data_IF_957501746337
#
_entry.id   IF_957501746337
#
_cell.length_a   1.000
_cell.length_b   1.000
_cell.length_c   1.000
_cell.angle_alpha   90.00
_cell.angle_beta   90.00
_cell.angle_gamma   90.00
#
_symmetry.space_group_name_H-M   'P 1'
#
loop_
_entity.id
_entity.type
_entity.pdbx_description
1 polymer ?
#
# COMPACT_ATOMS: atom_id res chain seq x y z
N UNK A 1 -3.90 9.48 9.93
CA UNK A 1 -5.27 10.01 9.98
C UNK A 1 -6.14 9.61 9.83
N UNK A 2 -6.50 8.74 9.23
CA UNK A 2 -7.56 7.86 9.25
C UNK A 2 -8.26 7.06 10.21
N UNK A 3 -6.79 6.68 11.20
CA UNK A 3 -7.43 5.39 12.15
C UNK A 3 -8.13 6.82 13.49
N UNK A 4 -7.35 8.09 13.28
CA UNK A 4 -7.92 9.01 14.30
C UNK A 4 -9.17 9.34 13.88
N UNK A 5 -9.38 9.03 12.45
CA UNK A 5 -10.88 10.02 11.88
C UNK A 5 -11.98 8.98 12.42
N UNK A 6 -11.73 7.40 12.45
CA UNK A 6 -12.60 6.82 12.91
C UNK A 6 -12.90 6.65 14.45
N UNK A 7 -12.20 7.33 15.16
CA UNK A 7 -12.35 7.76 16.90
C UNK A 7 -11.52 6.47 17.39
N UNK A 8 -10.40 5.87 16.65
CA UNK A 8 -9.74 4.72 17.56
C UNK A 8 -8.32 5.79 18.35
N UNK A 9 -8.23 5.40 19.68
CA UNK A 9 -7.69 5.56 20.63
C UNK A 9 -6.27 4.80 20.77
N UNK A 10 -6.50 3.56 20.94
CA UNK A 10 -6.05 2.63 21.23
C UNK A 10 -5.39 1.57 20.20
N UNK A 11 -4.48 0.88 19.82
CA UNK A 11 -4.19 0.02 19.30
C UNK A 11 -3.06 -1.11 19.41
N UNK A 12 -3.61 -2.25 19.55
CA UNK A 12 -2.99 -3.53 19.93
C UNK A 12 -2.23 -3.85 18.55
N UNK A 13 -0.89 -4.41 18.32
CA UNK A 13 -0.40 -4.60 17.28
C UNK A 13 0.73 -6.14 17.50
N UNK A 14 0.12 -6.97 16.34
CA UNK A 14 0.55 -8.46 16.43
C UNK A 14 1.35 -8.28 15.12
N UNK A 15 2.55 -8.58 14.97
CA UNK A 15 3.52 -8.95 13.56
C UNK A 15 4.13 -10.08 13.83
N UNK A 16 4.21 -10.78 12.30
CA UNK A 16 5.26 -11.44 12.33
C UNK A 16 6.59 -11.91 12.46
N UNK A 17 7.01 -12.81 13.16
CA UNK A 17 8.00 -12.93 13.76
C UNK A 17 9.45 -12.92 12.60
N UNK A 18 9.33 -11.86 11.99
CA UNK A 18 10.95 -11.80 11.24
C UNK A 18 11.31 -10.11 11.53
N UNK A 19 12.31 -9.60 11.14
CA UNK A 19 13.11 -8.53 11.20
C UNK A 19 12.44 -7.60 10.24
N UNK A 20 11.86 -7.50 9.09
CA UNK A 20 11.27 -6.49 8.42
C UNK A 20 9.79 -6.24 8.74
N UNK A 21 8.96 -7.14 9.14
CA UNK A 21 7.73 -6.83 10.15
C UNK A 21 7.91 -6.68 11.26
N UNK A 22 8.93 -6.88 12.58
CA UNK A 22 9.30 -5.50 13.66
C UNK A 22 9.59 -3.99 13.02
N UNK A 23 10.41 -4.08 12.01
CA UNK A 23 10.56 -2.80 11.74
C UNK A 23 9.03 -1.84 11.08
N UNK A 24 8.30 -2.81 10.50
CA UNK A 24 6.87 -1.55 9.98
C UNK A 24 6.51 -1.91 11.13
N UNK A 25 6.56 -2.92 12.13
CA UNK A 25 6.10 -2.78 12.97
C UNK A 25 5.96 -0.82 13.78
N UNK A 26 7.34 -1.03 14.36
CA UNK A 26 7.81 -0.12 15.06
C UNK A 26 7.63 1.90 13.91
N UNK A 27 7.83 1.22 12.98
CA UNK A 27 6.96 2.58 11.98
C UNK A 27 5.91 2.67 12.69
N UNK A 28 5.22 1.83 12.07
CA UNK A 28 3.40 2.09 12.37
C UNK A 28 3.08 2.77 13.81
N UNK A 29 4.03 2.11 14.84
CA UNK A 29 3.53 2.31 16.35
C UNK A 29 3.82 3.75 16.39
N UNK A 30 5.19 4.29 15.96
CA UNK A 30 5.31 5.74 15.97
C UNK A 30 4.39 6.73 15.26
N UNK A 31 4.07 6.29 13.96
CA UNK A 31 3.13 6.92 13.15
C UNK A 31 1.83 7.13 14.41
N UNK A 32 1.49 6.40 15.07
CA UNK A 32 0.21 5.99 15.84
C UNK A 32 0.37 7.11 16.92
N UNK A 33 1.80 7.12 17.77
CA UNK A 33 2.24 8.19 18.73
C UNK A 33 2.48 9.40 18.26
N UNK A 34 2.57 9.86 17.23
CA UNK A 34 2.43 10.93 16.19
C UNK A 34 0.63 11.38 16.21
N UNK A 35 -0.09 10.41 16.09
CA UNK A 35 -1.21 10.88 15.97
C UNK A 35 -2.15 10.50 17.48
N UNK A 36 -1.39 10.55 18.11
CA UNK A 36 -1.88 10.72 19.73
C UNK A 36 -2.93 9.71 19.74
N UNK A 37 -2.42 8.53 19.28
CA UNK A 37 -3.01 6.70 19.66
C UNK A 37 -1.84 6.41 20.30
N UNK A 38 -2.32 5.34 21.09
CA UNK A 38 -1.51 5.08 22.12
C UNK A 38 -1.62 3.21 21.36
N UNK A 39 -0.06 2.81 21.47
CA UNK A 39 0.14 1.10 21.11
C UNK A 39 -0.34 0.77 22.70
N UNK A 40 -1.29 -0.20 22.95
CA UNK A 40 -1.30 -1.23 23.97
C UNK A 40 -0.31 -2.06 24.48
N UNK A 41 -0.25 -2.82 23.05
CA UNK A 41 1.15 -3.99 23.26
C UNK A 41 1.50 -4.05 21.74
N UNK A 42 2.62 -4.45 21.35
CA UNK A 42 3.37 -5.02 20.50
C UNK A 42 4.06 -5.65 20.68
N UNK A 43 3.76 -7.58 19.95
CA UNK A 43 4.17 -8.42 19.90
C UNK A 43 4.35 -9.85 18.98
N UNK A 44 4.93 -10.04 18.50
CA UNK A 44 5.61 -10.98 17.34
C UNK A 44 4.64 -12.31 17.49
N UNK A 45 4.31 -13.15 16.32
CA UNK A 45 3.76 -14.41 16.17
C UNK A 45 4.56 -15.12 14.94
N UNK A 46 4.48 -16.22 15.42
CA UNK A 46 5.42 -17.06 14.51
C UNK A 46 4.41 -18.04 13.94
N UNK A 47 4.06 -18.43 12.39
CA UNK A 47 3.48 -18.94 12.10
C UNK A 47 3.45 -20.44 12.08
N UNK A 48 4.43 -21.25 12.56
CA UNK A 48 5.04 -22.56 13.06
C UNK A 48 4.44 -22.63 14.45
N UNK A 49 3.39 -21.91 15.20
CA UNK A 49 3.14 -22.27 16.66
C UNK A 49 1.79 -23.08 16.33
N UNK A 50 1.56 -24.39 16.83
CA UNK A 50 0.36 -24.89 16.99
C UNK A 50 -0.74 -24.23 17.86
N UNK A 51 -0.37 -23.63 18.61
CA UNK A 51 -1.60 -23.04 19.41
C UNK A 51 -0.85 -21.16 20.04
N UNK A 52 -2.00 -20.69 19.52
CA UNK A 52 -1.77 -19.13 19.75
C UNK A 52 -2.28 -18.61 20.75
N UNK A 53 -2.87 -19.60 22.23
CA UNK A 53 -3.46 -19.01 23.05
C UNK A 53 -2.68 -17.99 23.94
N UNK A 54 -2.06 -18.15 24.30
CA UNK A 54 -0.75 -17.48 25.18
C UNK A 54 -0.74 -15.72 24.13
N UNK A 55 -0.43 -15.92 23.18
CA UNK A 55 -0.35 -14.69 22.17
C UNK A 55 -1.75 -14.12 22.29
N UNK A 56 -2.81 -14.84 21.94
CA UNK A 56 -3.82 -14.03 22.32
C UNK A 56 -4.86 -13.67 23.64
N UNK A 57 -4.07 -14.10 24.29
CA UNK A 57 -4.25 -13.86 25.83
C UNK A 57 -3.58 -12.46 26.40
N UNK A 58 -2.24 -12.84 25.55
CA UNK A 58 -1.41 -11.06 25.83
C UNK A 58 -2.32 -9.85 25.28
N UNK A 59 -2.81 -10.29 23.91
CA UNK A 59 -3.31 -8.90 22.94
C UNK A 59 -4.57 -8.61 23.73
N UNK A 60 -5.94 -9.65 24.26
CA UNK A 60 -6.90 -9.60 25.16
C UNK A 60 -6.89 -8.64 25.90
N UNK A 61 -5.14 -9.34 27.09
CA UNK A 61 -5.53 -8.45 28.40
C UNK A 61 -4.46 -7.27 27.92
N UNK A 62 -4.09 -6.47 27.08
CA UNK A 62 -3.70 -5.43 27.06
C UNK A 62 -5.24 -4.88 26.12
N UNK A 63 -5.32 -5.46 25.55
CA UNK A 63 -7.26 -4.27 24.66
C UNK A 63 -6.44 -3.22 23.78
N UNK A 64 -7.90 -2.62 23.41
CA UNK A 64 -7.59 -1.60 22.14
C UNK A 64 -8.84 -1.63 21.52
N UNK A 65 -8.93 -0.39 21.26
CA UNK A 65 -10.28 -0.42 20.15
C UNK A 65 -10.17 -1.28 18.89
N UNK A 66 -8.87 -1.15 18.04
CA UNK A 66 -8.40 -2.42 17.32
C UNK A 66 -7.26 -2.60 17.36
N UNK A 67 -6.99 -3.77 16.62
CA UNK A 67 -5.95 -4.65 16.64
C UNK A 67 -4.95 -4.88 15.22
N UNK A 68 -3.77 -4.49 15.15
CA UNK A 68 -3.22 -3.73 13.70
C UNK A 68 -2.59 -5.56 13.33
N UNK A 69 -2.58 -6.00 11.96
CA UNK A 69 -2.05 -7.37 11.85
C UNK A 69 -1.05 -6.56 10.83
N UNK A 70 0.30 -6.62 10.93
CA UNK A 70 1.21 -6.64 10.45
C UNK A 70 1.89 -7.67 10.26
N UNK A 71 1.70 -8.77 9.04
CA UNK A 71 1.62 -9.79 8.64
C UNK A 71 1.29 -10.39 7.35
N UNK A 72 1.56 -11.37 6.79
CA UNK A 72 0.92 -12.20 5.32
C UNK A 72 0.05 -13.17 5.81
N UNK A 73 -1.02 -13.65 5.37
CA UNK A 73 -1.66 -14.57 5.25
C UNK A 73 -1.17 -15.78 5.44
N UNK A 74 -0.06 -16.31 4.81
CA UNK A 74 1.01 -17.53 4.90
C UNK A 74 1.95 -17.25 5.89
N UNK A 75 2.15 -16.00 7.17
CA UNK A 75 2.55 -15.99 7.62
C UNK A 75 2.09 -16.08 9.45
N UNK A 76 0.70 -16.62 9.63
CA UNK A 76 -0.43 -16.67 10.77
C UNK A 76 -1.21 -15.69 10.54
N UNK A 77 -1.19 -14.67 10.15
CA UNK A 77 -2.33 -13.58 10.34
C UNK A 77 -3.44 -13.61 10.20
N UNK A 78 -3.76 -14.40 9.09
CA UNK A 78 -5.34 -15.22 9.30
C UNK A 78 -5.71 -15.83 10.51
N UNK A 79 -4.66 -16.26 10.89
CA UNK A 79 -4.85 -17.18 12.36
C UNK A 79 -4.61 -16.45 13.62
N UNK A 80 -4.21 -15.43 13.68
CA UNK A 80 -4.37 -14.68 14.28
C UNK A 80 -6.18 -13.64 15.05
N UNK A 81 -6.59 -13.41 13.45
CA UNK A 81 -7.51 -12.84 13.02
C UNK A 81 -8.80 -13.72 13.70
N UNK A 82 -8.53 -14.67 13.32
CA UNK A 82 -9.70 -15.85 13.76
C UNK A 82 -9.64 -16.21 14.79
N UNK A 83 -8.61 -15.91 15.49
CA UNK A 83 -8.47 -16.86 16.92
C UNK A 83 -8.89 -15.64 17.95
N UNK A 84 -8.64 -14.16 17.44
CA UNK A 84 -9.21 -13.29 18.61
C UNK A 84 -10.62 -12.72 17.78
N UNK A 85 -11.03 -13.07 16.71
CA UNK A 85 -12.96 -13.09 16.65
C UNK A 85 -13.35 -13.38 17.78
N UNK A 86 -12.82 -14.85 17.81
CA UNK A 86 -13.69 -16.04 18.86
C UNK A 86 -13.36 -15.46 20.38
N UNK A 87 -12.39 -14.99 20.96
CA UNK A 87 -12.42 -14.07 22.01
C UNK A 87 -13.93 -13.06 22.49
N UNK A 88 -14.59 -12.52 21.22
CA UNK A 88 -14.88 -11.13 20.97
C UNK A 88 -14.15 -9.49 21.77
N UNK A 89 -13.20 -9.66 21.86
CA UNK A 89 -12.66 -8.43 22.40
C UNK A 89 -12.09 -7.48 21.73
N UNK A 90 -11.68 -8.32 20.22
CA UNK A 90 -11.51 -6.93 19.17
C UNK A 90 -12.55 -7.48 18.01
N UNK A 91 -12.94 -5.98 17.59
CA UNK A 91 -14.23 -5.81 16.24
C UNK A 91 -13.39 -5.08 15.46
N UNK A 92 -12.74 -4.48 15.73
CA UNK A 92 -11.41 -3.58 14.52
C UNK A 92 -10.49 -4.45 14.04
N UNK A 93 -10.10 -4.65 13.16
CA UNK A 93 -8.59 -5.13 12.71
C UNK A 93 -7.77 -3.95 11.39
N UNK A 94 -6.34 -3.62 11.73
CA UNK A 94 -6.31 -2.87 10.64
C UNK A 94 -5.51 -3.56 10.10
N UNK A 95 -5.57 -3.75 8.63
CA UNK A 95 -4.87 -4.53 8.02
C UNK A 95 -4.55 -4.33 6.65
N UNK A 96 -2.87 -4.30 6.73
CA UNK A 96 -1.78 -4.19 5.28
C UNK A 96 -2.79 -4.45 4.27
N UNK A 97 -1.83 -4.37 3.05
CA UNK A 97 -2.35 -4.85 1.32
C UNK A 97 -2.31 -5.89 1.30
N UNK A 98 -1.33 -6.94 1.54
CA UNK A 98 -1.42 -7.85 1.34
C UNK A 98 -1.96 -8.74 1.98
N UNK A 99 -2.78 -8.42 2.92
CA UNK A 99 -3.94 -9.12 3.69
C UNK A 99 -5.62 -8.62 2.97
N UNK A 100 -5.61 -7.55 2.26
CA UNK A 100 -6.69 -7.37 1.88
C UNK A 100 -6.91 -7.77 0.01
N UNK A 101 -7.56 -8.84 -0.13
CA UNK A 101 -7.74 -9.81 -0.89
C UNK A 101 -9.01 -10.61 -0.80
N UNK A 102 -9.89 -10.69 -2.20
CA UNK A 102 -10.99 -12.16 -2.03
C UNK A 102 -10.47 -13.61 -0.94
N UNK A 103 -9.57 -13.57 -0.93
CA UNK A 103 -9.09 -14.81 -0.48
C UNK A 103 -9.66 -14.86 1.38
N UNK A 104 -8.73 -13.33 1.53
CA UNK A 104 -9.30 -13.19 3.06
C UNK A 104 -9.83 -13.08 3.18
N UNK A 105 -11.13 -12.53 2.63
CA UNK A 105 -12.62 -11.56 2.55
C UNK A 105 -12.94 -13.36 2.35
N UNK A 106 -12.92 -14.59 1.81
CA UNK A 106 -14.08 -15.49 1.93
C UNK A 106 -13.72 -16.41 2.99
N UNK A 107 -12.33 -16.35 3.49
CA UNK A 107 -12.09 -17.07 5.02
C UNK A 107 -12.72 -16.60 5.95
N UNK A 108 -13.28 -15.14 6.05
CA UNK A 108 -13.93 -14.18 7.15
C UNK A 108 -15.10 -13.95 6.63
N UNK A 109 -16.08 -14.38 5.94
CA UNK A 109 -17.07 -14.17 5.29
C UNK A 109 -17.80 -14.23 5.95
N UNK A 110 -18.28 -15.26 6.99
CA UNK A 110 -19.43 -15.70 7.98
C UNK A 110 -18.76 -15.10 9.14
N UNK A 111 -17.88 -14.21 9.85
CA UNK A 111 -16.89 -13.66 10.70
C UNK A 111 -17.72 -11.93 10.37
N UNK A 112 -17.97 -11.07 11.52
CA UNK A 112 -18.24 -9.64 11.42
C UNK A 112 -16.85 -9.06 11.79
N UNK A 113 -16.12 -8.72 10.57
CA UNK A 113 -15.30 -7.37 10.35
C UNK A 113 -15.49 -6.17 9.75
N UNK A 114 -16.81 -6.00 10.35
CA UNK A 114 -17.51 -4.75 9.59
C UNK A 114 -16.79 -3.45 9.93
N UNK A 115 -16.26 -3.64 11.01
CA UNK A 115 -15.63 -2.02 11.85
C UNK A 115 -14.04 -2.33 11.13
N UNK A 116 -13.66 -3.32 10.47
CA UNK A 116 -12.15 -3.60 10.22
C UNK A 116 -11.83 -2.79 8.86
N UNK A 117 -10.91 -2.46 8.55
CA UNK A 117 -10.04 -1.24 7.37
C UNK A 117 -8.86 -1.56 7.26
N UNK A 118 -8.29 -0.94 6.06
CA UNK A 118 -6.71 -1.48 5.49
C UNK A 118 -6.68 -0.43 4.27
N UNK A 119 -5.47 -0.34 3.71
CA UNK A 119 -5.14 0.75 2.90
C UNK A 119 -4.33 -0.36 2.00
N UNK A 120 -4.58 -0.01 0.86
CA UNK A 120 -4.30 -0.57 -0.82
C UNK A 120 -3.79 0.75 -1.38
N UNK A 121 -2.63 0.43 -2.07
CA UNK A 121 -1.84 1.20 -3.13
C UNK A 121 -3.27 1.87 -4.03
N UNK A 122 -4.00 2.79 -3.97
CA UNK A 122 -4.68 3.72 -4.79
C UNK A 122 -4.15 3.61 -6.11
N UNK A 123 -5.05 3.38 -7.17
CA UNK A 123 -5.20 4.07 -8.56
C UNK A 123 -6.24 5.23 -8.95
N UNK A 124 -6.20 6.17 -8.12
CA UNK A 124 -7.68 7.25 -8.17
C UNK A 124 -7.15 8.47 -8.82
N UNK A 125 -6.48 8.61 -9.90
CA UNK A 125 -5.74 9.63 -10.65
C UNK A 125 -6.27 9.51 -12.13
N UNK A 126 -5.87 10.75 -13.32
CA UNK A 126 -6.21 10.25 -14.78
C UNK A 126 -4.80 9.41 -15.48
N UNK A 127 -3.70 9.15 -14.33
CA UNK A 127 -3.45 8.46 -14.82
C UNK A 127 -3.37 7.06 -15.14
N UNK A 128 -4.17 6.70 -14.02
CA UNK A 128 -4.56 5.52 -13.67
C UNK A 128 -5.68 4.73 -14.76
N UNK A 129 -6.52 5.60 -14.39
CA UNK A 129 -7.55 5.87 -15.64
C UNK A 129 -7.02 5.72 -16.81
N UNK A 130 -6.72 6.34 -17.66
CA UNK A 130 -5.69 5.62 -19.17
C UNK A 130 -4.96 4.23 -18.92
N UNK A 131 -4.00 4.17 -17.45
CA UNK A 131 -3.50 2.74 -17.71
C UNK A 131 -4.32 1.83 -17.72
N UNK A 132 -5.59 1.76 -17.02
CA UNK A 132 -6.45 1.00 -17.12
C UNK A 132 -7.19 0.30 -18.90
N UNK A 133 -7.43 1.38 -19.34
CA UNK A 133 -8.20 1.57 -20.45
C UNK A 133 -6.86 1.06 -21.23
N UNK A 134 -5.62 1.37 -20.99
CA UNK A 134 -4.88 0.76 -21.95
C UNK A 134 -4.74 -0.42 -22.11
N UNK A 135 -4.81 -1.05 -20.51
CA UNK A 135 -4.40 -2.16 -20.51
C UNK A 135 -5.16 -3.16 -20.92
N UNK A 136 -6.12 -2.73 -20.65
CA UNK A 136 -7.76 -3.72 -21.08
C UNK A 136 -7.45 -3.67 -22.64
N UNK A 137 -7.05 -2.63 -23.14
CA UNK A 137 -7.04 -2.74 -24.93
C UNK A 137 -6.32 -3.80 -25.20
N UNK A 138 -4.76 -4.05 -24.09
CA UNK A 138 -3.92 -4.81 -24.40
C UNK A 138 -3.64 -6.29 -24.17
N UNK A 139 -5.18 -6.37 -23.58
CA UNK A 139 -5.67 -7.68 -22.56
C UNK A 139 -4.68 -7.95 -21.48
N UNK A 140 -4.28 -7.15 -20.98
CA UNK A 140 -3.69 -7.21 -19.59
C UNK A 140 -4.60 -7.12 -18.37
N UNK A 141 -4.25 -7.87 -17.30
CA UNK A 141 -4.95 -7.47 -16.32
C UNK A 141 -4.82 -6.43 -15.27
N UNK A 142 -5.23 -5.10 -15.66
CA UNK A 142 -4.77 -3.96 -14.29
C UNK A 142 -5.21 -3.97 -12.93
N UNK A 143 -5.76 -5.00 -12.57
CA UNK A 143 -5.84 -5.54 -11.29
C UNK A 143 -4.78 -6.03 -10.37
N UNK A 144 -4.19 -6.87 -11.22
CA UNK A 144 -3.04 -7.90 -10.75
C UNK A 144 -2.14 -7.23 -10.09
N UNK A 145 -1.25 -7.47 -9.22
CA UNK A 145 -0.59 -6.77 -8.04
C UNK A 145 0.76 -6.03 -9.14
N UNK A 146 1.00 -5.08 -8.86
CA UNK A 146 2.12 -4.23 -9.23
C UNK A 146 2.80 -3.93 -10.45
N UNK A 147 1.19 -4.52 -11.54
CA UNK A 147 0.74 -4.04 -12.63
C UNK A 147 1.07 -3.04 -13.23
N UNK A 148 0.32 -1.63 -12.49
CA UNK A 148 0.61 0.14 -12.69
C UNK A 148 1.78 0.31 -12.61
N UNK A 149 2.63 -0.37 -11.16
CA UNK A 149 4.30 0.25 -10.98
C UNK A 149 5.09 -0.42 -12.03
N UNK A 150 5.08 -1.60 -12.42
CA UNK A 150 6.18 -2.36 -13.69
C UNK A 150 5.83 -1.24 -14.80
N UNK A 151 4.69 -0.80 -15.17
CA UNK A 151 4.40 0.11 -16.34
C UNK A 151 5.02 1.43 -15.56
N UNK A 152 4.98 1.69 -14.49
CA UNK A 152 5.45 3.57 -14.71
C UNK A 152 7.18 3.44 -14.20
N UNK A 153 7.60 2.11 -14.01
CA UNK A 153 8.94 1.43 -14.01
C UNK A 153 9.56 1.87 -15.36
N UNK A 154 9.43 1.20 -16.22
CA UNK A 154 9.15 0.69 -17.53
C UNK A 154 9.25 2.29 -18.41
N UNK A 155 8.05 2.77 -17.83
CA UNK A 155 7.73 4.22 -19.44
C UNK A 155 9.40 4.98 -18.18
N UNK A 156 9.48 5.11 -17.11
CA UNK A 156 10.45 6.27 -16.55
C UNK A 156 11.55 5.70 -16.88
N UNK A 157 12.22 4.38 -16.83
CA UNK A 157 13.43 4.15 -17.60
C UNK A 157 13.84 4.34 -18.69
N UNK A 158 12.24 4.46 -19.97
CA UNK A 158 12.95 4.80 -20.91
C UNK A 158 13.06 5.74 -21.35
N UNK A 159 12.00 6.86 -20.86
CA UNK A 159 11.57 8.22 -20.95
C UNK A 159 13.64 8.97 -20.90
N UNK A 160 13.70 8.67 -19.61
CA UNK A 160 15.20 8.59 -18.75
C UNK A 160 16.32 8.76 -19.45
N UNK A 161 16.16 7.15 -20.17
CA UNK A 161 17.15 6.72 -21.52
C UNK A 161 17.12 7.44 -22.57
N UNK A 162 16.36 7.90 -22.78
CA UNK A 162 16.43 8.91 -24.33
C UNK A 162 16.45 10.59 -23.94
N UNK A 163 16.17 10.89 -22.58
CA UNK A 163 16.36 12.29 -22.11
C UNK A 163 17.96 12.53 -22.06
N UNK A 164 18.95 11.75 -22.26
CA UNK A 164 20.40 11.63 -22.53
C UNK A 164 20.58 12.25 -23.70
N UNK A 165 19.93 12.39 -24.84
CA UNK A 165 20.24 12.44 -25.73
C UNK A 165 20.45 14.19 -26.25
N UNK A 166 18.97 14.62 -25.59
CA UNK A 166 18.35 16.11 -25.87
C UNK A 166 18.19 16.88 -24.45
N UNK A 167 18.88 16.43 -23.69
CA UNK A 167 18.94 17.11 -22.90
C UNK A 167 19.96 17.15 -22.16
N UNK A 168 20.89 18.56 -21.46
CA UNK A 168 22.04 18.76 -20.65
C UNK A 168 22.73 17.73 -19.48
N UNK A 169 21.62 16.74 -19.36
CA UNK A 169 21.97 15.91 -18.07
C UNK A 169 22.06 14.60 -18.32
N UNK A 170 23.33 14.00 -18.52
CA UNK A 170 23.70 12.59 -18.94
C UNK A 170 23.54 11.52 -18.00
N UNK A 171 22.87 11.72 -16.70
CA UNK A 171 22.83 10.92 -16.00
C UNK A 171 21.45 10.78 -15.72
N UNK A 172 21.19 9.04 -15.85
CA UNK A 172 20.06 8.81 -15.64
C UNK A 172 19.49 8.58 -14.72
N UNK A 173 20.09 8.54 -13.13
CA UNK A 173 19.35 8.64 -12.10
C UNK A 173 18.86 10.42 -11.77
N UNK A 174 19.23 11.44 -12.59
CA UNK A 174 19.14 12.68 -12.48
C UNK A 174 17.55 13.06 -13.35
N UNK A 175 18.28 11.94 -14.47
CA UNK A 175 17.01 12.46 -15.24
C UNK A 175 15.59 11.19 -15.15
N UNK A 176 15.78 10.15 -14.61
CA UNK A 176 14.58 9.62 -13.50
C UNK A 176 13.62 10.68 -12.90
N UNK A 177 14.98 11.32 -12.44
CA UNK A 177 13.97 12.30 -11.16
C UNK A 177 13.43 13.37 -11.60
N UNK A 178 13.73 13.83 -12.71
CA UNK A 178 13.36 14.84 -13.69
C UNK A 178 12.26 14.50 -14.21
N UNK A 179 12.22 13.89 -14.70
CA UNK A 179 11.00 12.82 -15.82
C UNK A 179 9.89 12.76 -14.83
N UNK A 180 10.17 12.15 -13.71
CA UNK A 180 8.65 11.74 -12.77
C UNK A 180 8.44 12.90 -11.97
N UNK A 181 9.10 13.94 -12.01
CA UNK A 181 8.85 14.91 -11.03
C UNK A 181 8.30 16.35 -12.18
N UNK A 182 7.76 17.53 -11.38
CA UNK A 182 7.61 18.21 -11.88
C UNK A 182 8.69 19.37 -11.43
N UNK A 183 8.74 20.52 -12.64
CA UNK A 183 8.01 21.25 -13.52
C UNK A 183 7.92 20.00 -14.84
N UNK A 184 7.12 20.23 -16.05
CA UNK A 184 6.72 19.58 -16.70
C UNK A 184 5.64 19.78 -18.12
N UNK A 185 5.84 19.19 -19.34
CA UNK A 185 4.51 18.82 -19.56
C UNK A 185 4.00 17.79 -19.46
N UNK A 186 2.59 17.64 -18.88
CA UNK A 186 2.41 16.30 -18.31
C UNK A 186 2.03 15.39 -19.54
N UNK A 187 2.34 14.06 -18.98
CA UNK A 187 2.88 12.75 -19.48
C UNK A 187 1.92 11.83 -19.32
N UNK A 188 0.99 10.82 -19.70
CA UNK A 188 -0.08 9.87 -19.06
C UNK A 188 0.53 8.57 -19.59
N UNK A 189 0.30 7.17 -18.88
CA UNK A 189 0.12 5.92 -19.84
C UNK A 189 -0.14 6.31 -21.31
N UNK A 190 0.35 5.67 -22.03
CA UNK A 190 0.50 5.35 -23.69
C UNK A 190 0.86 6.53 -24.37
N UNK A 191 0.86 7.90 -23.95
CA UNK A 191 1.51 9.05 -24.33
C UNK A 191 3.53 8.88 -24.56
N UNK A 192 3.84 7.98 -24.16
CA UNK A 192 5.39 7.49 -24.30
C UNK A 192 5.90 8.30 -25.73
N UNK A 193 5.14 8.12 -27.37
CA UNK A 193 5.32 8.45 -28.50
C UNK A 193 5.51 10.51 -28.27
N UNK A 194 4.61 10.54 -28.02
CA UNK A 194 4.29 12.17 -27.30
C UNK A 194 5.39 12.73 -26.24
N UNK A 195 6.14 12.17 -25.47
CA UNK A 195 6.94 12.41 -24.62
C UNK A 195 8.05 12.48 -25.23
N UNK A 196 8.62 11.29 -25.98
CA UNK A 196 9.71 11.10 -27.00
C UNK A 196 10.09 12.65 -27.93
N UNK A 197 8.72 12.58 -28.32
CA UNK A 197 8.69 14.02 -29.56
C UNK A 197 8.76 15.79 -28.55
N UNK A 198 8.60 15.43 -27.23
CA UNK A 198 8.73 16.82 -26.34
C UNK A 198 10.32 16.81 -25.94
N UNK A 199 10.93 15.35 -25.62
CA UNK A 199 12.28 15.29 -25.21
C UNK A 199 13.04 15.73 -26.23
N UNK A 200 13.15 15.14 -27.66
CA UNK A 200 13.42 15.10 -28.66
C UNK A 200 13.54 17.11 -29.18
N UNK A 201 13.10 17.51 -29.09
CA UNK A 201 12.91 19.51 -29.02
C UNK A 201 13.59 20.24 -27.64
N UNK A 202 13.69 19.24 -26.75
CA UNK A 202 14.61 19.87 -25.82
C UNK A 202 13.91 20.44 -24.64
N UNK A 203 12.55 20.21 -24.58
CA UNK A 203 11.53 20.30 -23.72
C UNK A 203 11.54 19.30 -22.30
N UNK A 204 11.17 20.03 -21.29
CA UNK A 204 10.67 18.96 -19.74
C UNK A 204 9.62 18.80 -20.23
N UNK A 205 9.19 17.18 -19.42
CA UNK A 205 7.88 16.69 -19.03
C UNK A 205 7.78 16.46 -17.85
N UNK A 206 6.68 16.22 -17.20
CA UNK A 206 6.49 15.51 -15.99
C UNK A 206 5.46 14.30 -16.01
N UNK A 207 6.15 13.22 -15.91
CA UNK A 207 5.27 11.74 -16.25
C UNK A 207 4.69 11.90 -15.15
N UNK A 208 2.91 11.59 -15.21
CA UNK A 208 2.55 11.77 -14.13
C UNK A 208 1.62 9.68 -14.04
N UNK A 209 2.09 9.19 -15.08
CA UNK A 209 1.94 7.49 -14.30
C UNK A 209 0.38 7.46 -14.18
N UNK A 210 0.78 5.76 -14.37
CA UNK A 210 -0.25 4.94 -13.37
C UNK A 210 -0.66 5.25 -11.66
N UNK A 211 0.33 5.00 -11.11
CA UNK A 211 0.94 5.31 -10.02
C UNK A 211 0.56 6.09 -9.56
N UNK A 212 1.01 7.98 -10.13
CA UNK A 212 0.91 8.96 -10.07
C UNK A 212 2.65 9.39 -8.76
N UNK A 213 3.87 8.51 -9.82
CA UNK A 213 4.49 8.36 -8.92
C UNK A 213 5.43 9.95 -9.29
N UNK A 214 5.99 10.29 -7.68
CA UNK A 214 6.45 11.72 -7.88
C UNK A 214 7.78 10.53 -6.38
N UNK A 215 9.14 11.26 -6.93
CA UNK A 215 10.14 11.03 -6.06
C UNK A 215 10.31 11.84 -4.97
N UNK A 216 10.75 11.43 -3.86
CA UNK A 216 11.56 12.89 -2.90
C UNK A 216 13.15 12.78 -3.54
N UNK A 217 13.81 13.73 -2.62
CA UNK A 217 15.13 13.96 -2.76
C UNK A 217 16.37 12.69 -2.49
N UNK A 218 15.52 11.84 -1.41
CA UNK A 218 16.55 10.07 -1.41
C UNK A 218 15.81 9.34 -2.04
N UNK A 219 15.17 9.64 -2.85
CA UNK A 219 14.47 8.55 -4.02
C UNK A 219 13.29 7.75 -3.57
N UNK A 220 12.87 7.90 -2.42
CA UNK A 220 11.34 7.35 -2.07
C UNK A 220 10.24 8.26 -3.12
N UNK A 221 9.76 7.30 -3.39
CA UNK A 221 8.08 7.57 -4.38
C UNK A 221 7.37 7.99 -3.25
N UNK A 222 6.04 8.62 -3.39
CA UNK A 222 5.29 8.96 -2.51
C UNK A 222 3.81 8.31 -3.64
N UNK A 223 3.34 7.04 -2.82
CA UNK A 223 2.32 6.43 -3.55
C UNK A 223 0.58 7.27 -2.92
N UNK A 224 -0.49 7.11 -4.00
CA UNK A 224 -1.42 7.51 -3.33
C UNK A 224 -2.14 5.92 -2.53
N UNK A 225 -2.42 6.18 -1.54
CA UNK A 225 -3.24 5.00 -0.67
C UNK A 225 -5.15 5.28 -0.51
N UNK A 226 -5.66 4.43 -0.82
CA UNK A 226 -7.40 4.25 -0.74
C UNK A 226 -7.17 3.54 -0.09
N UNK A 227 -8.60 3.52 1.32
CA UNK A 227 -8.83 3.10 2.15
C UNK A 227 -9.93 2.04 2.14
N UNK A 228 -9.91 0.77 2.39
CA UNK A 228 -10.47 -0.51 2.33
C UNK A 228 -11.47 -0.64 3.20
N UNK A 229 -12.79 -0.43 3.64
CA UNK A 229 -13.77 -0.66 4.44
C UNK A 229 -14.35 -2.34 4.25
N UNK A 230 -13.89 -3.55 5.02
CA UNK A 230 -14.84 -4.82 5.26
C UNK A 230 -16.22 -4.62 5.42
N UNK A 231 -16.99 -4.73 4.58
CA UNK A 231 -18.52 -5.00 4.92
C UNK A 231 -19.19 -6.17 4.46
N UNK A 232 -19.45 -7.26 5.02
CA UNK A 232 -20.33 -8.26 4.49
C UNK A 232 -19.90 -8.70 3.56
N UNK A 233 -18.58 -9.44 4.02
CA UNK A 233 -17.81 -10.07 2.93
C UNK A 233 -17.47 -9.64 1.46
N UNK A 234 -17.16 -8.33 1.63
CA UNK A 234 -16.93 -7.48 0.42
C UNK A 234 -16.31 -6.39 0.62
N UNK A 235 -15.22 -5.95 0.03
CA UNK A 235 -14.71 -4.83 -0.27
C UNK A 235 -14.58 -3.83 -0.44
N UNK A 236 -15.43 -2.39 0.29
CA UNK A 236 -15.56 -0.93 -0.15
C UNK A 236 -14.18 -0.16 -0.29
N UNK A 237 -14.13 0.39 -1.29
CA UNK A 237 -13.06 1.23 -1.77
C UNK A 237 -13.94 2.69 -1.35
N UNK A 238 -12.72 3.65 -0.75
CA UNK A 238 -13.12 4.62 -0.80
C UNK A 238 -12.70 6.06 -1.38
#
# INVERSE_FOLDING_TARGET
DITSDRGIKKVAISYSDNKDYEKFAKIYSNALIKNKIKTTIMISHNKNINDYSKHISALTAAGGDALAIISDIDLGGDQIIGSVLDTGMFRSFILPDNMIDPKTIDKFKDKDLKQSFGYVQGLSNLGSEKFMKLAQNSGIDSSSPYTAESYDAAAIIILSNFAKFYLEENSINKNIYSIANKPGIKIFPGDLKKAINILSEGKSINYEGATGVEFDKIGDSFGSFVEVDFNKGKLKFK
#
